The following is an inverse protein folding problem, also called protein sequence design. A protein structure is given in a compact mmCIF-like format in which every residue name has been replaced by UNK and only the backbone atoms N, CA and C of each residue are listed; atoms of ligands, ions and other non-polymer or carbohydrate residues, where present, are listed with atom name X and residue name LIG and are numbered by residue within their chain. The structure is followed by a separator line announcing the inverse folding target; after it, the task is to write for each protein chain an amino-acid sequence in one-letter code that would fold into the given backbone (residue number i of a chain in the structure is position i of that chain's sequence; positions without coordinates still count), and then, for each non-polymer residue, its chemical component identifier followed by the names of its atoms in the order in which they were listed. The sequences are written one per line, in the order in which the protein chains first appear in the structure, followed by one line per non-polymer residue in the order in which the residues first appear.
data_IF_882870754259
#
_entry.id   IF_882870754259
#
_cell.length_a   1.000
_cell.length_b   1.000
_cell.length_c   1.000
_cell.angle_alpha   90.00
_cell.angle_beta   90.00
_cell.angle_gamma   90.00
#
_symmetry.space_group_name_H-M   'P 1'
#
loop_
_entity.id
_entity.type
_entity.pdbx_description
1 polymer ?
#
# COMPACT_ATOMS: atom_id res chain seq x y z
N UNK A 1 -0.97 20.45 -7.76
CA UNK A 1 -0.19 19.59 -6.96
C UNK A 1 1.23 19.51 -7.03
N UNK A 2 1.75 19.80 -8.11
CA UNK A 2 3.77 20.15 -7.76
C UNK A 2 4.45 21.03 -6.96
N UNK A 3 3.76 21.93 -6.55
CA UNK A 3 4.05 23.23 -5.62
C UNK A 3 4.30 22.21 -4.14
N UNK A 4 3.21 21.40 -3.88
CA UNK A 4 2.69 20.54 -2.47
C UNK A 4 3.76 19.78 -2.27
N UNK A 5 4.27 18.93 -3.36
CA UNK A 5 4.85 17.72 -3.46
C UNK A 5 6.62 18.28 -3.48
N UNK A 6 7.26 19.38 -4.10
CA UNK A 6 8.33 20.15 -4.12
C UNK A 6 8.62 20.35 -2.91
N UNK A 7 7.37 21.52 -1.73
CA UNK A 7 7.61 21.67 -0.40
C UNK A 7 7.42 20.72 1.13
N UNK A 8 7.09 19.27 0.23
CA UNK A 8 7.40 18.56 1.37
C UNK A 8 8.88 17.78 1.44
N UNK A 9 9.35 17.67 -0.26
CA UNK A 9 10.64 16.73 0.10
C UNK A 9 11.89 17.97 0.26
N UNK A 10 11.70 19.46 0.59
CA UNK A 10 12.47 20.30 0.88
C UNK A 10 12.53 20.46 2.79
N UNK A 11 10.80 20.50 3.23
CA UNK A 11 10.74 20.14 4.36
C UNK A 11 10.17 19.48 5.23
N UNK A 12 9.69 18.17 4.97
CA UNK A 12 9.25 17.52 5.52
C UNK A 12 7.59 17.39 5.48
N UNK A 13 7.05 16.85 5.84
CA UNK A 13 5.62 16.82 6.48
C UNK A 13 5.09 17.42 7.59
N UNK A 14 4.38 18.39 7.56
CA UNK A 14 3.92 19.33 8.80
C UNK A 14 3.65 17.99 9.59
N UNK A 15 3.63 18.76 11.06
CA UNK A 15 3.69 17.46 12.31
C UNK A 15 1.84 17.58 12.57
N UNK A 16 1.31 18.48 12.02
CA UNK A 16 -0.47 18.62 12.50
C UNK A 16 -0.28 17.36 11.40
N UNK A 17 0.01 16.90 10.54
CA UNK A 17 -0.67 16.34 9.24
C UNK A 17 -0.28 15.08 10.08
N UNK A 18 0.68 14.91 10.11
CA UNK A 18 1.26 13.55 10.94
C UNK A 18 0.41 13.27 12.05
N UNK A 19 -0.01 14.18 12.95
CA UNK A 19 -0.86 13.47 14.23
C UNK A 19 -2.18 13.70 13.81
N UNK A 20 -2.58 13.85 12.61
CA UNK A 20 -4.13 13.77 12.56
C UNK A 20 -4.07 12.27 11.60
N UNK A 21 -3.04 11.72 11.29
CA UNK A 21 -3.14 10.25 10.38
C UNK A 21 -3.24 9.30 11.48
N UNK A 22 -2.10 9.92 12.50
CA UNK A 22 -2.14 8.81 13.48
C UNK A 22 -3.45 8.94 14.68
N UNK A 23 -4.31 9.80 14.74
CA UNK A 23 -5.63 10.06 15.29
C UNK A 23 -6.46 9.32 14.37
N UNK A 24 -5.95 9.01 13.50
CA UNK A 24 -7.28 8.66 12.34
C UNK A 24 -7.18 7.20 12.54
N UNK A 25 -5.32 6.84 12.75
CA UNK A 25 -4.87 5.26 12.38
C UNK A 25 -5.54 4.62 14.40
N UNK A 26 -5.80 5.40 15.21
CA UNK A 26 -6.21 4.89 16.44
C UNK A 26 -7.58 4.91 16.75
N UNK A 27 -8.20 6.29 16.30
CA UNK A 27 -10.01 6.03 16.58
C UNK A 27 -10.56 4.98 15.65
N UNK A 28 -10.06 4.88 14.21
CA UNK A 28 -10.66 3.30 13.89
C UNK A 28 -9.97 2.51 13.85
N UNK A 29 -9.35 2.22 14.76
CA UNK A 29 -8.41 0.56 15.36
C UNK A 29 -8.17 0.19 13.82
N UNK A 30 -7.53 1.13 13.34
CA UNK A 30 -6.43 0.57 11.83
C UNK A 30 -5.47 -0.99 12.28
N UNK A 31 -5.61 -1.62 11.85
CA UNK A 31 -4.50 -2.14 12.39
C UNK A 31 -3.47 -2.21 11.36
N UNK A 32 -1.99 -1.74 11.42
CA UNK A 32 -0.79 -1.56 10.69
C UNK A 32 -0.22 -2.65 11.06
N UNK A 33 0.07 -3.74 9.68
CA UNK A 33 0.64 -4.67 9.31
C UNK A 33 1.94 -4.33 8.78
N UNK A 34 3.20 -5.17 9.45
CA UNK A 34 4.54 -5.07 8.87
C UNK A 34 4.36 -5.49 6.83
N UNK A 35 5.37 -5.33 6.43
CA UNK A 35 5.34 -6.14 4.81
C UNK A 35 6.05 -7.28 5.46
N UNK A 36 5.33 -8.63 4.38
CA UNK A 36 5.93 -9.77 4.28
C UNK A 36 5.95 -10.38 2.68
N UNK A 37 7.37 -10.33 2.74
CA UNK A 37 7.59 -11.56 1.23
C UNK A 37 9.00 -12.10 1.60
N UNK A 38 9.23 -12.83 0.52
CA UNK A 38 10.77 -13.10 0.06
C UNK A 38 11.09 -11.79 -0.94
N UNK A 39 12.57 -12.17 -1.35
CA UNK A 39 12.65 -11.42 -2.57
C UNK A 39 12.21 -12.32 -3.71
N UNK A 40 12.29 -14.16 -3.76
CA UNK A 40 11.85 -14.43 -4.62
C UNK A 40 10.25 -13.99 -4.88
N UNK A 41 9.73 -14.03 -3.78
CA UNK A 41 8.26 -14.09 -4.30
C UNK A 41 7.84 -13.07 -5.05
N UNK A 42 8.70 -11.57 -4.48
CA UNK A 42 8.56 -10.28 -4.86
C UNK A 42 8.64 -10.27 -6.43
N UNK A 43 10.13 -11.11 -7.05
CA UNK A 43 10.53 -11.00 -8.03
C UNK A 43 9.26 -11.83 -8.89
N UNK A 44 8.52 -13.13 -8.57
CA UNK A 44 7.52 -13.49 -9.23
C UNK A 44 6.44 -12.89 -9.56
N UNK A 45 6.05 -12.18 -8.93
CA UNK A 45 5.21 -11.29 -8.44
C UNK A 45 5.12 -9.91 -9.05
N UNK A 46 6.23 -9.29 -9.56
CA UNK A 46 6.56 -8.20 -10.24
C UNK A 46 6.58 -8.23 -11.75
N UNK A 47 7.00 -9.54 -11.72
CA UNK A 47 6.65 -10.40 -13.40
C UNK A 47 5.70 -10.98 -13.70
N UNK A 48 5.11 -11.74 -13.37
CA UNK A 48 3.66 -12.62 -13.51
C UNK A 48 2.67 -11.54 -13.45
N UNK A 49 2.57 -10.32 -12.39
CA UNK A 49 1.15 -9.35 -12.30
C UNK A 49 1.57 -8.42 -13.12
N UNK A 50 2.79 -8.24 -14.01
CA UNK A 50 3.30 -6.61 -14.27
C UNK A 50 3.35 -5.29 -13.17
N UNK A 51 3.51 -5.44 -11.84
CA UNK A 51 3.23 -4.77 -10.74
C UNK A 51 4.07 -3.78 -10.47
N UNK A 52 4.18 -2.34 -10.10
CA UNK A 52 5.21 -1.90 -9.53
C UNK A 52 5.64 -2.33 -8.16
N UNK A 53 7.04 -2.41 -7.87
CA UNK A 53 7.49 -3.13 -6.47
C UNK A 53 6.61 -2.85 -5.02
N UNK A 54 5.90 -1.38 -5.22
CA UNK A 54 5.43 -1.02 -4.07
C UNK A 54 3.95 -1.72 -3.82
N UNK A 55 3.58 -2.09 -5.31
CA UNK A 55 1.70 -2.77 -5.41
C UNK A 55 2.19 -4.36 -5.08
N UNK A 56 3.06 -5.05 -5.46
CA UNK A 56 3.83 -6.43 -4.78
C UNK A 56 3.97 -6.45 -3.77
N UNK A 57 4.41 -5.38 -2.78
CA UNK A 57 4.67 -5.76 -1.70
C UNK A 57 3.35 -5.46 -1.19
N UNK A 58 2.22 -4.96 -1.36
CA UNK A 58 1.03 -4.88 -1.04
C UNK A 58 0.23 -6.28 -1.29
N UNK A 59 0.20 -6.63 -2.36
CA UNK A 59 -0.52 -7.78 -2.32
C UNK A 59 0.22 -8.99 -1.91
N UNK A 60 1.60 -9.32 -1.97
CA UNK A 60 1.78 -10.02 -1.04
C UNK A 60 1.59 -10.34 0.14
N UNK A 61 1.91 -9.12 1.05
CA UNK A 61 1.25 -8.95 2.32
C UNK A 61 -0.22 -9.01 2.48
N UNK A 62 -1.28 -9.45 1.58
CA UNK A 62 -2.76 -9.14 1.59
C UNK A 62 -2.44 -10.74 1.64
N UNK A 63 -1.78 -11.43 0.87
CA UNK A 63 -1.46 -13.19 0.56
C UNK A 63 -1.14 -13.58 1.91
N UNK A 64 0.00 -13.18 2.70
CA UNK A 64 0.35 -13.54 3.68
C UNK A 64 -0.41 -13.45 5.02
N UNK A 65 -1.21 -12.10 4.91
CA UNK A 65 -2.28 -12.14 6.10
C UNK A 65 -3.62 -12.81 5.77
N UNK A 66 -4.15 -13.47 4.55
CA UNK A 66 -5.13 -13.83 4.16
C UNK A 66 -6.32 -13.04 3.79
N UNK A 67 -5.73 -12.00 3.76
CA UNK A 67 -6.83 -10.81 2.92
C UNK A 67 -6.91 -10.90 1.62
N UNK A 68 -8.42 -10.96 1.26
CA UNK A 68 -8.57 -11.46 -0.10
C UNK A 68 -9.29 -10.41 -0.96
N UNK A 69 -9.52 -8.98 -0.41
CA UNK A 69 -10.41 -7.68 -0.61
C UNK A 69 -9.26 -6.42 -0.08
N UNK A 70 -9.08 -6.12 -1.43
CA UNK A 70 -8.43 -4.38 -1.09
C UNK A 70 -9.60 -3.32 -1.64
N UNK A 71 -9.49 -2.58 -1.07
CA UNK A 71 -10.39 -1.02 -1.55
C UNK A 71 -9.10 -0.14 -1.87
N UNK A 72 -9.52 0.09 -3.39
CA UNK A 72 -7.94 0.67 -4.04
C UNK A 72 -8.61 1.25 -5.10
N UNK A 73 -8.07 2.72 -5.93
CA UNK A 73 -8.68 2.95 -7.23
C UNK A 73 -7.53 2.83 -8.10
N UNK A 74 -6.62 2.03 -8.21
CA UNK A 74 -6.04 1.46 -8.25
C UNK A 74 -6.31 0.04 -8.92
N UNK A 75 -6.41 0.04 -10.29
CA UNK A 75 -6.74 -1.02 -11.51
C UNK A 75 -5.89 -1.94 -12.01
N UNK A 76 -4.52 -2.16 -11.40
CA UNK A 76 -3.74 -3.04 -11.22
C UNK A 76 -3.57 -3.99 -10.13
N UNK A 77 -3.91 -3.99 -9.45
CA UNK A 77 -4.81 -4.76 -8.35
C UNK A 77 -5.26 -6.34 -8.91
N UNK A 78 -6.31 -5.25 -10.25
CA UNK A 78 -7.42 -6.47 -10.79
C UNK A 78 -6.57 -7.92 -11.18
N UNK A 79 -5.12 -7.57 -12.00
CA UNK A 79 -4.16 -8.56 -11.98
C UNK A 79 -4.04 -9.92 -11.45
N UNK A 80 -4.24 -9.48 -10.24
CA UNK A 80 -3.88 -10.47 -8.49
C UNK A 80 -5.46 -11.29 -9.01
N UNK A 81 -4.63 -12.60 -8.78
CA UNK A 81 -6.14 -13.69 -8.54
C UNK A 81 -6.30 -13.64 -7.39
N UNK A 82 -5.42 -13.38 -6.45
CA UNK A 82 -6.12 -13.86 -4.97
C UNK A 82 -6.51 -12.14 -4.58
N UNK A 83 -7.28 -11.35 -4.83
CA UNK A 83 -7.63 -10.38 -4.31
C UNK A 83 -8.87 -9.81 -5.09
N UNK A 84 -9.56 -9.64 -4.80
CA UNK A 84 -10.87 -9.02 -4.79
C UNK A 84 -10.85 -6.99 -4.63
N UNK A 85 -10.91 -6.86 -5.91
CA UNK A 85 -10.38 -5.14 -5.79
C UNK A 85 -12.00 -4.43 -5.49
N UNK A 86 -12.09 -3.76 -4.93
CA UNK A 86 -13.29 -2.42 -4.47
C UNK A 86 -12.43 -1.26 -5.05
N UNK A 87 -13.47 -0.38 -5.56
CA UNK A 87 -12.76 0.52 -5.84
C UNK A 87 -13.70 1.79 -4.70
#
# INVERSE_FOLDING_TARGET
MYSVRRWIKKHGYPREVVNAVKELIRRLEIRIVPSVYTEQELYETLLNYRLLPSDAIIALTCRHYGIDTILTFDEDFKRVPWLRVIP
#
